data_IF_434472385461
#
_entry.id   IF_434472385461
#
_cell.length_a   1.000
_cell.length_b   1.000
_cell.length_c   1.000
_cell.angle_alpha   90.00
_cell.angle_beta   90.00
_cell.angle_gamma   90.00
#
_symmetry.space_group_name_H-M   'P 1'
#
loop_
_entity.id
_entity.type
_entity.pdbx_description
1 polymer ?
#
# COMPACT_ATOMS: atom_id res chain seq x y z
N UNK A 1 20.82 35.94 8.73
CA UNK A 1 19.22 35.10 8.94
C UNK A 1 18.85 34.16 7.86
N UNK A 2 18.85 33.04 8.02
CA UNK A 2 18.35 31.97 7.43
C UNK A 2 17.25 32.26 5.93
N UNK A 3 16.77 31.49 4.84
CA UNK A 3 17.21 30.58 4.16
C UNK A 3 16.80 30.83 2.52
N UNK A 4 17.32 30.31 1.59
CA UNK A 4 17.02 30.23 0.50
C UNK A 4 16.90 28.84 0.06
N UNK A 5 15.67 28.38 -0.06
CA UNK A 5 16.03 27.26 -0.56
C UNK A 5 15.91 27.02 -2.48
N UNK A 6 17.06 26.92 -3.09
CA UNK A 6 17.44 26.60 -4.44
C UNK A 6 17.58 25.67 -4.90
N UNK A 7 16.80 25.02 -5.82
CA UNK A 7 17.10 24.45 -7.23
C UNK A 7 17.60 23.00 -6.75
N UNK A 8 16.97 22.37 -7.00
CA UNK A 8 17.07 20.70 -7.22
C UNK A 8 15.74 20.02 -8.08
N UNK A 9 15.27 20.65 -9.52
CA UNK A 9 14.31 20.19 -10.65
C UNK A 9 15.39 20.05 -11.80
N UNK A 10 14.79 18.63 -12.08
CA UNK A 10 15.29 18.09 -13.74
C UNK A 10 16.68 17.49 -13.64
N UNK A 11 17.40 17.74 -12.92
CA UNK A 11 18.98 16.99 -13.28
C UNK A 11 19.18 15.45 -13.00
N UNK A 12 18.52 15.36 -11.57
CA UNK A 12 18.68 14.24 -11.34
C UNK A 12 18.18 13.13 -12.00
N UNK A 13 17.02 12.97 -12.79
CA UNK A 13 16.26 12.13 -13.49
C UNK A 13 16.84 11.52 -14.48
N UNK A 14 17.24 12.29 -15.22
CA UNK A 14 18.16 11.96 -16.63
C UNK A 14 19.60 11.21 -15.99
N UNK A 15 20.27 11.73 -14.80
CA UNK A 15 21.37 10.95 -14.39
C UNK A 15 20.84 9.59 -13.63
N UNK A 16 19.71 9.35 -13.43
CA UNK A 16 19.10 8.26 -12.78
C UNK A 16 18.73 7.25 -14.09
N UNK A 17 17.89 7.87 -15.02
CA UNK A 17 18.00 7.04 -16.25
C UNK A 17 19.30 6.83 -17.18
N UNK A 18 20.70 7.36 -16.50
CA UNK A 18 21.73 6.65 -17.56
C UNK A 18 22.77 5.81 -16.21
N UNK A 19 22.33 5.89 -14.90
CA UNK A 19 22.46 4.78 -13.88
C UNK A 19 21.76 3.34 -13.83
N UNK A 20 20.39 3.27 -14.74
CA UNK A 20 19.59 2.34 -14.66
C UNK A 20 20.07 1.98 -15.85
N UNK A 21 20.77 2.13 -17.30
CA UNK A 21 21.47 1.37 -18.52
C UNK A 21 22.95 0.59 -17.97
N UNK A 22 23.56 1.61 -17.52
CA UNK A 22 24.81 0.95 -16.57
C UNK A 22 24.89 0.10 -15.44
N UNK A 23 25.44 -0.65 -15.26
CA UNK A 23 24.77 -1.87 -14.00
C UNK A 23 25.30 -1.05 -12.59
N UNK A 24 25.08 -0.49 -12.06
CA UNK A 24 25.40 0.34 -10.89
C UNK A 24 24.35 0.82 -10.03
N UNK A 25 24.24 0.21 -9.14
CA UNK A 25 24.07 0.27 -7.49
C UNK A 25 23.82 1.67 -7.21
N UNK A 26 22.34 1.97 -6.53
CA UNK A 26 22.14 3.30 -6.50
C UNK A 26 22.88 3.65 -4.72
N UNK A 27 23.52 4.22 -4.46
CA UNK A 27 24.31 4.82 -3.45
C UNK A 27 22.96 5.24 -2.23
N UNK A 28 23.43 4.93 -0.83
CA UNK A 28 22.34 6.14 -0.23
C UNK A 28 23.75 6.65 0.95
N UNK A 29 23.49 7.68 0.83
CA UNK A 29 24.17 8.96 1.38
C UNK A 29 24.41 8.85 3.12
N UNK A 30 23.89 8.31 3.91
CA UNK A 30 23.42 7.94 5.05
C UNK A 30 24.17 6.62 5.65
N UNK A 31 24.34 5.27 4.84
CA UNK A 31 24.72 3.72 5.59
C UNK A 31 25.98 3.88 4.64
N UNK A 32 26.32 4.10 3.44
CA UNK A 32 27.00 3.62 2.48
C UNK A 32 27.12 2.27 2.29
N UNK A 33 27.85 1.39 1.92
CA UNK A 33 27.45 -0.26 1.32
C UNK A 33 27.17 -1.11 2.89
N UNK A 34 26.24 -1.54 3.13
CA UNK A 34 25.78 -1.91 4.43
C UNK A 34 25.52 -3.75 3.86
N UNK A 35 26.34 -4.61 3.85
CA UNK A 35 25.53 -6.34 4.37
C UNK A 35 24.44 -6.11 5.07
N UNK A 36 23.53 -7.49 3.82
CA UNK A 36 22.38 -7.42 4.30
C UNK A 36 22.45 -8.21 6.43
N UNK A 37 23.46 -9.25 6.28
CA UNK A 37 23.41 -9.22 8.07
C UNK A 37 24.04 -8.42 9.11
N UNK A 38 24.56 -7.26 8.40
CA UNK A 38 24.94 -5.84 9.38
C UNK A 38 23.91 -5.30 9.65
N UNK A 39 22.83 -5.15 8.66
CA UNK A 39 21.72 -4.30 8.85
C UNK A 39 20.50 -4.91 9.93
N UNK A 40 20.60 -6.41 9.89
CA UNK A 40 20.02 -7.01 10.82
C UNK A 40 20.55 -6.68 12.33
N UNK A 41 21.59 -6.36 11.92
CA UNK A 41 22.51 -6.39 13.97
C UNK A 41 22.28 -4.39 14.48
N UNK A 42 22.28 -4.00 13.20
CA UNK A 42 22.16 -2.64 13.43
C UNK A 42 20.40 -1.86 13.78
N UNK A 43 19.69 -2.78 13.17
CA UNK A 43 17.84 -2.48 13.74
C UNK A 43 17.85 -4.19 14.78
N UNK A 44 17.78 -3.55 15.87
CA UNK A 44 17.57 -4.21 17.37
C UNK A 44 16.18 -4.61 16.94
N UNK A 45 15.37 -5.10 16.00
CA UNK A 45 13.78 -5.53 15.75
C UNK A 45 14.02 -6.80 14.92
N UNK A 46 15.07 -7.63 14.71
CA UNK A 46 14.64 -8.83 14.19
C UNK A 46 13.66 -9.58 14.46
N UNK A 47 12.02 -9.78 14.44
CA UNK A 47 11.19 -10.38 14.23
C UNK A 47 11.08 -11.02 12.64
N UNK A 48 11.59 -12.14 12.58
CA UNK A 48 11.35 -13.11 11.13
C UNK A 48 10.21 -12.34 10.17
N UNK A 49 9.16 -11.50 10.88
CA UNK A 49 8.31 -11.15 10.42
C UNK A 49 8.39 -9.68 9.24
N UNK A 50 9.09 -9.02 9.55
CA UNK A 50 9.85 -8.04 8.38
C UNK A 50 10.01 -8.60 7.30
N UNK A 51 10.59 -9.70 7.24
CA UNK A 51 11.33 -10.43 6.20
C UNK A 51 10.03 -11.36 5.53
N UNK A 52 8.93 -11.43 6.06
CA UNK A 52 8.17 -12.47 5.26
C UNK A 52 7.03 -11.78 4.51
N UNK A 53 6.92 -10.51 4.29
CA UNK A 53 6.15 -9.58 3.20
C UNK A 53 6.92 -9.55 2.02
N UNK A 54 7.84 -10.08 1.39
CA UNK A 54 8.65 -9.76 0.52
C UNK A 54 9.57 -10.87 0.23
N UNK A 55 8.55 -12.03 -0.13
CA UNK A 55 8.64 -13.56 -0.55
C UNK A 55 7.57 -13.36 -1.84
N UNK A 56 8.20 -13.63 -3.35
CA UNK A 56 7.90 -13.64 -4.74
C UNK A 56 6.50 -12.94 -4.56
N UNK A 57 6.51 -11.96 -5.89
CA UNK A 57 5.68 -11.18 -6.67
C UNK A 57 6.70 -11.46 -8.11
N UNK A 58 6.11 -11.55 -9.25
CA UNK A 58 6.73 -11.55 -10.23
C UNK A 58 7.37 -10.07 -10.99
N UNK A 59 7.64 -9.20 -10.66
CA UNK A 59 8.18 -7.91 -11.17
C UNK A 59 9.83 -7.76 -10.73
N UNK A 60 10.25 -7.25 -11.57
CA UNK A 60 11.83 -6.79 -11.08
C UNK A 60 11.67 -5.42 -10.15
N UNK A 61 12.49 -5.94 -9.18
CA UNK A 61 12.69 -4.90 -8.24
C UNK A 61 12.73 -3.42 -8.27
N UNK A 62 13.66 -3.17 -9.36
CA UNK A 62 13.72 -1.68 -10.26
C UNK A 62 12.52 -1.31 -10.02
N UNK A 63 11.74 -1.59 -10.90
CA UNK A 63 10.28 -1.00 -11.32
C UNK A 63 9.41 -0.93 -10.61
N UNK A 64 9.22 -1.46 -9.47
CA UNK A 64 8.75 -1.25 -8.04
C UNK A 64 9.02 -0.22 -7.09
N UNK A 65 10.75 -0.03 -7.53
CA UNK A 65 11.33 0.95 -6.67
C UNK A 65 11.21 2.21 -7.28
N UNK A 66 11.02 2.55 -8.58
CA UNK A 66 10.81 3.63 -9.35
C UNK A 66 9.75 4.02 -9.20
N UNK A 67 8.19 3.35 -9.30
CA UNK A 67 6.94 3.58 -8.94
C UNK A 67 7.15 4.51 -7.43
N UNK A 68 7.58 3.85 -6.97
CA UNK A 68 7.49 3.71 -4.99
C UNK A 68 7.92 5.74 -5.39
N UNK A 69 9.49 5.80 -5.49
CA UNK A 69 10.07 6.76 -5.89
C UNK A 69 9.65 7.90 -6.24
N UNK A 70 8.70 8.03 -7.36
CA UNK A 70 7.72 8.90 -7.90
C UNK A 70 6.80 9.48 -7.01
N UNK A 71 6.57 8.23 -6.47
CA UNK A 71 4.99 8.81 -5.48
C UNK A 71 5.60 9.54 -3.64
N UNK A 72 7.15 9.40 -3.59
CA UNK A 72 7.42 9.89 -2.60
C UNK A 72 8.30 11.71 -2.96
N UNK A 73 8.44 11.31 -4.15
CA UNK A 73 8.27 12.51 -4.75
C UNK A 73 7.40 13.25 -4.60
N UNK A 74 6.11 13.20 -4.74
CA UNK A 74 5.03 14.05 -4.96
C UNK A 74 4.24 13.82 -3.19
N UNK A 75 5.17 13.59 -2.31
CA UNK A 75 5.22 14.10 -0.43
C UNK A 75 4.26 12.91 -0.28
N UNK A 76 4.59 11.41 -0.72
CA UNK A 76 4.38 10.32 0.19
C UNK A 76 5.50 10.15 1.51
N UNK A 77 5.03 10.33 2.64
CA UNK A 77 5.88 10.46 3.70
C UNK A 77 6.11 9.18 4.15
N UNK A 78 6.32 7.82 3.86
CA UNK A 78 6.78 6.53 4.17
C UNK A 78 7.87 6.58 3.13
N UNK A 79 9.01 6.09 4.25
CA UNK A 79 10.70 6.19 3.63
C UNK A 79 11.01 5.20 2.91
N UNK A 80 11.45 5.13 1.40
CA UNK A 80 12.26 4.31 1.46
C UNK A 80 13.60 4.51 1.47
N UNK A 81 14.49 3.84 2.23
CA UNK A 81 15.95 3.75 2.40
C UNK A 81 17.17 3.35 0.73
N UNK A 82 16.33 2.67 0.09
CA UNK A 82 17.36 2.42 -0.72
C UNK A 82 16.98 1.05 -1.98
N UNK A 83 17.85 0.42 -2.44
CA UNK A 83 18.19 -1.06 -2.95
C UNK A 83 19.29 -1.49 -2.36
N UNK A 84 18.97 -2.98 -1.46
CA UNK A 84 19.99 -3.76 -1.40
C UNK A 84 20.46 -5.04 -1.86
N UNK A 85 20.70 -5.87 -2.11
CA UNK A 85 21.26 -7.38 -2.63
C UNK A 85 21.96 -8.50 -1.60
N UNK A 86 21.03 -8.92 -1.80
CA UNK A 86 21.34 -10.83 -0.98
C UNK A 86 22.51 -11.30 -1.80
N UNK A 87 23.95 -11.42 -1.09
CA UNK A 87 25.04 -12.00 -1.05
C UNK A 87 24.65 -13.33 -1.53
N UNK A 88 23.75 -14.09 -1.45
CA UNK A 88 23.00 -15.57 -0.59
C UNK A 88 22.38 -15.72 -2.37
N UNK A 89 21.65 -15.31 -3.22
CA UNK A 89 20.76 -15.38 -4.43
C UNK A 89 20.73 -14.65 -4.89
N UNK A 90 21.30 -13.25 -5.32
CA UNK A 90 21.82 -12.39 -6.14
C UNK A 90 20.43 -11.71 -6.27
N UNK A 91 19.44 -11.66 -5.06
CA UNK A 91 17.93 -11.06 -5.49
C UNK A 91 17.88 -9.72 -4.82
N UNK A 92 17.98 -8.33 -5.40
CA UNK A 92 17.40 -7.15 -4.50
C UNK A 92 15.94 -7.05 -4.27
N UNK A 93 16.20 -6.31 -3.06
CA UNK A 93 15.34 -6.17 -2.54
C UNK A 93 15.30 -4.50 -1.67
N UNK A 94 13.96 -3.94 -1.71
CA UNK A 94 13.55 -2.43 -1.92
C UNK A 94 14.06 -2.52 -0.03
N UNK A 95 14.39 -1.66 0.80
CA UNK A 95 14.94 -1.35 2.12
C UNK A 95 13.79 0.24 2.15
N UNK A 96 13.29 -0.22 2.94
CA UNK A 96 11.70 0.65 3.46
C UNK A 96 11.51 0.66 5.00
N UNK A 97 11.13 2.18 5.14
CA UNK A 97 10.53 2.23 6.55
C UNK A 97 9.65 0.98 7.48
N UNK A 98 9.92 0.83 8.85
CA UNK A 98 8.95 -0.41 9.04
C UNK A 98 8.16 0.31 10.10
N UNK A 99 7.04 -0.11 10.09
CA UNK A 99 5.81 -0.05 10.04
C UNK A 99 5.48 -1.07 11.39
N UNK A 100 5.34 -0.03 12.45
CA UNK A 100 5.80 -1.06 13.58
C UNK A 100 3.68 -1.68 13.95
N UNK A 101 3.27 -1.27 13.37
CA UNK A 101 1.58 -1.58 14.11
C UNK A 101 1.06 -2.56 12.53
N UNK A 102 1.95 -3.48 11.97
CA UNK A 102 1.46 -3.84 10.84
C UNK A 102 0.63 -3.03 9.90
N UNK A 103 -0.32 -4.01 8.94
CA UNK A 103 -1.18 -3.49 8.03
C UNK A 103 -2.49 -3.00 8.55
N UNK A 104 -3.37 -2.39 7.65
CA UNK A 104 -4.97 -1.80 8.47
C UNK A 104 -6.12 -3.04 9.20
N UNK A 105 -5.21 -4.43 8.13
CA UNK A 105 -6.52 -5.43 8.35
C UNK A 105 -6.29 -5.93 9.84
N UNK A 106 -4.88 -6.58 10.33
CA UNK A 106 -4.70 -6.92 11.44
C UNK A 106 -4.37 -6.07 12.52
N UNK A 107 -4.44 -4.75 12.16
CA UNK A 107 -4.31 -3.69 13.34
C UNK A 107 -5.64 -3.37 13.40
N UNK A 108 -6.72 -3.53 12.16
CA UNK A 108 -7.98 -3.08 13.36
C UNK A 108 -8.62 -3.95 13.77
N UNK A 109 -8.34 -5.31 13.32
CA UNK A 109 -8.89 -7.19 13.87
C UNK A 109 -8.52 -7.28 15.84
N UNK A 110 -6.94 -5.95 15.97
CA UNK A 110 -6.43 -6.41 17.06
C UNK A 110 -6.76 -5.21 17.85
N UNK A 111 -7.09 -4.44 17.51
CA UNK A 111 -6.97 -2.37 18.24
C UNK A 111 -8.19 -1.93 17.95
N UNK A 112 -8.89 -2.75 17.11
CA UNK A 112 -10.32 -1.67 17.10
C UNK A 112 -11.35 -1.05 18.04
N UNK A 113 -11.13 -1.56 19.38
CA UNK A 113 -11.54 -1.05 20.41
C UNK A 113 -10.95 -0.37 21.05
N UNK A 114 -9.54 0.19 20.69
CA UNK A 114 -8.53 0.94 21.17
C UNK A 114 -8.76 2.30 19.94
N UNK A 115 -9.54 2.15 18.91
CA UNK A 115 -9.69 2.95 17.70
C UNK A 115 -10.89 4.04 17.23
N UNK A 116 -10.80 4.97 18.15
CA UNK A 116 -12.00 6.14 18.00
C UNK A 116 -12.11 6.66 16.66
N UNK A 117 -13.21 7.51 16.70
CA UNK A 117 -13.44 8.13 15.35
C UNK A 117 -12.46 9.06 14.89
N UNK A 118 -12.03 9.56 16.11
CA UNK A 118 -10.89 10.74 15.43
C UNK A 118 -9.72 9.98 14.63
N UNK A 119 -8.71 8.90 15.52
CA UNK A 119 -7.78 8.25 14.87
C UNK A 119 -8.30 7.20 13.25
N UNK A 120 -9.64 7.00 13.30
CA UNK A 120 -10.16 6.58 11.95
C UNK A 120 -10.21 7.47 10.93
N UNK A 121 -10.54 9.05 11.06
CA UNK A 121 -10.29 10.01 10.36
C UNK A 121 -9.24 10.44 9.84
N UNK A 122 -7.78 10.59 10.78
CA UNK A 122 -6.63 10.49 10.58
C UNK A 122 -6.35 9.36 9.39
N UNK A 123 -6.57 8.03 9.65
CA UNK A 123 -6.34 6.99 9.01
C UNK A 123 -7.09 7.05 7.28
N UNK A 124 -7.98 7.67 7.53
CA UNK A 124 -8.85 8.10 6.46
C UNK A 124 -8.25 9.18 5.52
N UNK A 125 -7.55 10.08 6.03
CA UNK A 125 -6.86 11.11 6.02
C UNK A 125 -5.81 11.22 5.29
N UNK A 126 -4.88 10.30 5.73
CA UNK A 126 -3.51 9.41 5.34
C UNK A 126 -3.73 8.82 3.77
N UNK A 127 -4.60 7.63 4.17
CA UNK A 127 -4.69 6.71 2.92
C UNK A 127 -5.44 7.91 1.60
N UNK A 128 -6.51 8.61 1.75
CA UNK A 128 -6.96 9.83 0.70
C UNK A 128 -5.69 10.51 0.23
N UNK A 129 -4.75 11.02 0.98
CA UNK A 129 -3.62 11.88 0.90
C UNK A 129 -2.59 10.87 -0.18
N UNK A 130 -2.42 10.06 0.20
CA UNK A 130 -1.39 8.89 -0.28
C UNK A 130 -2.53 7.83 -2.00
N UNK A 131 -3.39 8.04 -2.09
CA UNK A 131 -3.63 7.42 -3.03
C UNK A 131 -4.19 8.75 -3.89
N UNK A 132 -4.78 9.88 -3.73
CA UNK A 132 -4.51 11.31 -4.39
C UNK A 132 -2.77 11.07 -5.39
N UNK A 133 -1.78 11.43 -4.54
CA UNK A 133 -0.80 10.98 -5.17
C UNK A 133 -0.15 10.06 -5.88
N UNK A 134 -0.65 9.19 -5.42
CA UNK A 134 -0.69 7.61 -6.67
C UNK A 134 -1.27 8.18 -7.79
N UNK A 135 -2.63 8.70 -8.16
CA UNK A 135 -3.46 9.29 -9.08
C UNK A 135 -2.81 10.45 -10.01
N UNK A 136 -2.29 11.77 -9.07
CA UNK A 136 -1.62 12.53 -9.42
C UNK A 136 -0.58 11.71 -10.29
N UNK A 137 0.83 11.09 -9.98
CA UNK A 137 1.86 10.49 -10.40
C UNK A 137 1.55 9.59 -12.15
N UNK A 138 0.28 9.30 -11.88
CA UNK A 138 -0.11 8.44 -13.64
C UNK A 138 -0.39 7.50 -13.08
N UNK A 139 -0.51 6.70 -11.77
CA UNK A 139 -0.45 5.40 -11.42
C UNK A 139 -1.43 5.18 -10.86
N UNK A 140 -2.20 3.44 -10.91
CA UNK A 140 -3.05 2.91 -10.63
C UNK A 140 -2.70 2.38 -9.41
N UNK A 141 -3.22 1.79 -8.58
CA UNK A 141 -2.45 0.99 -7.20
C UNK A 141 -3.02 -0.62 -7.39
N UNK A 142 -4.50 -0.64 -8.21
CA UNK A 142 -4.68 -2.21 -8.83
C UNK A 142 -4.66 -3.15 -7.83
N UNK A 143 -4.20 -3.30 -6.79
CA UNK A 143 -3.92 -4.21 -5.57
C UNK A 143 -4.48 -3.46 -4.05
N UNK A 144 -5.47 -2.46 -4.54
CA UNK A 144 -5.70 -1.76 -3.25
C UNK A 144 -7.18 -2.49 -2.01
N UNK A 145 -6.30 -2.87 -0.79
CA UNK A 145 -7.00 -3.44 0.09
C UNK A 145 -6.37 -3.15 1.54
N UNK A 146 -6.54 -3.23 2.71
CA UNK A 146 -6.34 -3.21 4.03
C UNK A 146 -4.82 -3.78 4.40
N UNK A 147 -4.93 -4.34 3.74
CA UNK A 147 -3.88 -5.49 3.94
C UNK A 147 -2.19 -4.87 2.89
N UNK A 148 -2.71 -4.16 2.40
CA UNK A 148 -1.67 -3.23 1.77
C UNK A 148 -1.74 -1.68 2.53
N UNK A 149 -2.21 -1.64 3.17
CA UNK A 149 -1.94 -0.35 4.36
C UNK A 149 -1.54 -0.51 5.32
N UNK A 150 -0.40 0.27 5.57
CA UNK A 150 0.52 0.08 6.90
C UNK A 150 0.23 0.87 7.71
N UNK A 151 0.23 0.81 8.99
CA UNK A 151 0.44 1.65 10.20
C UNK A 151 1.51 1.50 11.05
N UNK A 152 1.87 2.61 11.13
CA UNK A 152 3.26 3.06 11.70
C UNK A 152 2.92 4.32 13.03
N UNK A 153 2.80 4.05 14.34
CA UNK A 153 2.80 5.03 15.60
C UNK A 153 4.36 5.53 15.75
N UNK A 154 5.48 4.70 16.01
CA UNK A 154 7.01 4.84 15.98
C UNK A 154 6.48 5.19 17.77
N UNK A 155 7.42 6.59 17.53
CA UNK A 155 7.52 7.43 18.97
C UNK A 155 6.62 8.70 18.69
N UNK A 156 5.91 8.75 18.39
CA UNK A 156 4.68 9.94 18.22
C UNK A 156 3.45 9.35 18.96
N UNK A 157 3.03 10.50 19.08
CA UNK A 157 1.26 10.31 19.95
C UNK A 157 0.35 10.25 18.54
N UNK A 158 0.79 10.19 17.46
CA UNK A 158 -0.18 10.37 16.72
C UNK A 158 -0.24 8.80 15.73
N UNK A 159 -1.02 7.63 15.09
CA UNK A 159 -0.63 6.84 14.33
C UNK A 159 -0.42 7.33 12.95
N UNK A 160 -0.01 6.82 12.17
CA UNK A 160 0.17 6.98 11.14
C UNK A 160 -0.03 6.06 9.79
N UNK A 161 -0.91 6.31 8.74
CA UNK A 161 -1.42 5.44 7.29
C UNK A 161 -0.22 5.57 6.05
N UNK A 162 0.14 4.64 5.55
CA UNK A 162 0.79 4.68 4.27
C UNK A 162 0.38 3.47 3.34
N UNK A 163 0.09 4.13 2.11
CA UNK A 163 -0.08 2.68 1.28
C UNK A 163 1.18 2.14 0.96
N UNK A 164 1.16 1.01 0.69
CA UNK A 164 2.33 -0.06 0.15
C UNK A 164 2.22 -0.96 -1.02
N UNK A 165 3.27 -1.22 -1.32
CA UNK A 165 3.20 -2.47 -2.41
C UNK A 165 2.60 -1.80 -3.76
N UNK A 166 2.91 -0.67 -4.09
CA UNK A 166 3.07 0.61 -5.24
C UNK A 166 4.10 -0.37 -6.36
N UNK A 167 3.11 -2.00 -7.03
CA UNK A 167 4.11 -2.15 -7.78
C UNK A 167 3.30 -3.29 -8.76
N UNK A 168 1.95 -3.97 -8.57
CA UNK A 168 0.81 -4.08 -9.13
C UNK A 168 0.07 -4.13 -9.85
N UNK A 169 0.62 -3.32 -11.08
CA UNK A 169 0.03 -3.19 -12.06
C UNK A 169 0.13 -4.87 -12.63
N UNK A 170 -0.68 -5.30 -12.69
CA UNK A 170 -1.66 -7.07 -13.15
C UNK A 170 -1.45 -6.14 -14.50
N UNK A 171 -0.77 -6.33 -15.11
CA UNK A 171 -1.46 -7.46 -16.26
C UNK A 171 -1.81 -8.47 -15.95
N UNK A 172 -3.63 -8.56 -15.79
CA UNK A 172 -4.06 -9.73 -15.86
C UNK A 172 -3.56 -11.27 -16.64
N UNK A 173 -3.03 -12.17 -15.93
CA UNK A 173 -2.14 -12.98 -16.22
C UNK A 173 -3.08 -14.17 -15.50
N UNK A 174 -3.48 -15.33 -16.33
CA UNK A 174 -4.17 -16.13 -16.07
C UNK A 174 -3.78 -17.34 -14.70
N UNK A 175 -2.30 -16.81 -14.17
CA UNK A 175 -1.68 -17.55 -13.12
C UNK A 175 -1.32 -17.87 -12.25
N UNK A 176 -1.87 -16.60 -11.18
CA UNK A 176 -2.52 -16.51 -10.09
C UNK A 176 -3.20 -17.64 -9.58
N UNK A 177 -2.48 -18.44 -8.37
CA UNK A 177 -3.45 -19.33 -7.58
C UNK A 177 -4.89 -19.20 -7.33
N UNK A 178 -5.71 -19.55 -7.73
CA UNK A 178 -7.89 -19.03 -7.98
C UNK A 178 -7.70 -18.79 -6.58
N UNK A 179 -6.51 -19.58 -5.27
CA UNK A 179 -6.66 -18.96 -3.67
C UNK A 179 -6.84 -17.71 -3.46
N UNK A 180 -5.91 -16.96 -4.07
CA UNK A 180 -4.83 -15.45 -3.81
C UNK A 180 -6.32 -14.65 -4.13
N UNK A 181 -6.93 -14.64 -5.31
CA UNK A 181 -7.69 -13.98 -5.97
C UNK A 181 -9.15 -14.15 -5.23
N UNK A 182 -9.74 -15.08 -4.16
CA UNK A 182 -10.21 -15.01 -3.85
C UNK A 182 -10.26 -14.32 -2.69
N UNK A 183 -9.15 -14.02 -1.95
CA UNK A 183 -9.24 -13.39 -0.64
C UNK A 183 -9.25 -12.16 -0.68
N UNK A 184 -9.12 -11.33 -2.31
CA UNK A 184 -9.67 -9.96 -2.48
C UNK A 184 -10.48 -9.31 -2.72
N UNK A 185 -11.47 -10.26 -3.29
CA UNK A 185 -13.04 -10.35 -3.91
C UNK A 185 -13.60 -8.93 -3.22
N UNK A 186 -13.74 -8.49 -1.98
CA UNK A 186 -14.27 -8.24 -1.71
C UNK A 186 -14.20 -6.26 -1.92
N UNK A 187 -12.78 -6.43 -2.14
CA UNK A 187 -11.99 -5.40 -2.71
C UNK A 187 -12.24 -4.77 -4.11
N UNK A 188 -12.69 -5.58 -4.69
CA UNK A 188 -12.30 -5.99 -6.50
C UNK A 188 -13.54 -5.05 -6.96
N UNK A 189 -13.25 -4.12 -7.64
CA UNK A 189 -14.36 -3.12 -8.48
C UNK A 189 -15.28 -3.82 -8.97
N UNK A 190 -16.35 -3.71 -9.27
CA UNK A 190 -17.70 -4.57 -10.14
C UNK A 190 -17.24 -4.56 -11.67
N UNK A 191 -16.53 -3.47 -12.18
CA UNK A 191 -16.07 -3.61 -13.56
C UNK A 191 -14.64 -4.67 -14.35
N UNK A 192 -13.81 -4.84 -13.11
CA UNK A 192 -12.74 -5.21 -13.24
C UNK A 192 -13.11 -7.08 -12.48
N UNK A 193 -14.13 -7.19 -11.89
CA UNK A 193 -15.11 -8.64 -11.53
C UNK A 193 -15.57 -8.72 -13.11
N UNK A 194 -15.41 -7.64 -13.90
CA UNK A 194 -16.61 -8.31 -15.19
C UNK A 194 -15.33 -8.03 -16.13
N UNK A 195 -13.98 -8.22 -16.20
CA UNK A 195 -13.13 -8.57 -16.60
C UNK A 195 -12.96 -7.30 -17.40
N UNK A 196 -13.20 -5.76 -16.87
CA UNK A 196 -12.86 -4.66 -17.61
C UNK A 196 -11.41 -4.41 -17.15
N UNK A 197 -10.40 -3.63 -17.80
CA UNK A 197 -9.49 -2.89 -17.67
C UNK A 197 -9.66 -2.27 -16.28
N UNK A 198 -8.69 -2.38 -15.84
CA UNK A 198 -9.05 -1.69 -14.58
C UNK A 198 -8.32 0.05 -14.34
N UNK A 199 -9.03 0.69 -13.88
CA UNK A 199 -8.84 2.62 -13.95
C UNK A 199 -8.88 2.38 -12.40
N UNK A 200 -8.32 3.49 -12.33
CA UNK A 200 -8.49 4.81 -10.99
C UNK A 200 -9.82 4.64 -10.82
N UNK A 201 -10.73 4.31 -11.11
CA UNK A 201 -11.94 4.38 -10.47
C UNK A 201 -12.26 3.20 -9.69
N UNK A 202 -11.49 2.00 -9.93
CA UNK A 202 -11.03 0.66 -9.07
C UNK A 202 -11.09 1.17 -8.15
N UNK A 203 -9.59 1.64 -7.80
CA UNK A 203 -8.87 2.12 -6.49
C UNK A 203 -9.93 2.77 -5.50
N UNK A 204 -10.62 3.59 -6.16
CA UNK A 204 -12.06 4.45 -5.49
C UNK A 204 -13.22 3.61 -4.82
N UNK A 205 -13.62 2.11 -5.66
CA UNK A 205 -14.64 1.70 -5.39
C UNK A 205 -13.69 0.73 -3.92
N UNK A 206 -11.96 0.14 -3.95
CA UNK A 206 -12.04 -0.49 -3.02
C UNK A 206 -11.63 0.49 -1.73
N UNK A 207 -10.89 1.58 -1.91
CA UNK A 207 -11.35 3.01 -0.99
C UNK A 207 -12.57 2.71 -0.36
N UNK A 208 -13.87 2.47 -0.84
CA UNK A 208 -15.06 2.93 -0.18
C UNK A 208 -15.39 1.61 0.66
N UNK A 209 -14.98 0.50 -0.02
CA UNK A 209 -14.90 -1.19 0.81
C UNK A 209 -13.97 -0.94 1.93
N UNK A 210 -12.75 -0.38 2.08
CA UNK A 210 -11.98 -0.18 3.28
C UNK A 210 -12.28 0.79 4.24
N UNK A 211 -13.47 1.69 3.89
CA UNK A 211 -14.28 2.52 4.36
C UNK A 211 -15.47 1.89 5.68
N UNK A 212 -15.94 0.65 5.12
CA UNK A 212 -16.27 -0.11 5.50
C UNK A 212 -15.98 -0.73 6.70
N UNK A 213 -14.66 -1.57 6.44
CA UNK A 213 -13.59 -2.19 7.36
C UNK A 213 -13.22 -1.15 8.63
N UNK A 214 -13.09 -0.22 8.22
CA UNK A 214 -12.45 0.88 9.29
C UNK A 214 -13.81 1.22 10.45
N UNK A 215 -14.85 1.07 9.76
CA UNK A 215 -16.62 1.60 10.73
C UNK A 215 -16.77 -0.12 11.63
N UNK A 216 -16.44 -1.15 10.63
CA UNK A 216 -16.82 -2.44 11.51
C UNK A 216 -15.91 -2.97 12.45
N UNK A 217 -14.54 -2.73 12.04
CA UNK A 217 -13.36 -3.44 12.20
C UNK A 217 -13.50 -4.68 11.91
N UNK A 218 -14.16 -5.49 10.93
CA UNK A 218 -14.33 -6.76 10.66
C UNK A 218 -14.46 -6.54 9.30
N UNK A 219 -13.80 -7.63 8.77
CA UNK A 219 -13.29 -7.87 7.25
C UNK A 219 -14.72 -7.33 6.43
N UNK A 220 -14.27 -7.44 4.73
CA UNK A 220 -15.91 -6.83 4.45
C UNK A 220 -16.13 -8.43 3.81
N UNK A 221 -17.66 -8.76 4.05
CA UNK A 221 -18.36 -9.79 3.93
C UNK A 221 -17.79 -10.83 4.86
N UNK A 222 -17.05 -10.33 5.70
CA UNK A 222 -16.74 -11.58 6.71
C UNK A 222 -17.31 -13.05 6.87
N UNK A 223 -18.95 -12.95 6.99
CA UNK A 223 -19.68 -14.25 7.09
C UNK A 223 -20.18 -14.55 5.40
N UNK A 224 -19.68 -14.02 4.54
CA UNK A 224 -19.75 -14.90 3.44
C UNK A 224 -18.60 -16.38 3.23
N UNK A 225 -18.72 -16.81 2.01
CA UNK A 225 -17.34 -17.36 1.58
C UNK A 225 -16.90 -16.29 -0.03
N UNK A 226 -15.96 -16.40 0.10
CA UNK A 226 -15.23 -15.60 -0.70
C UNK A 226 -15.05 -16.26 -1.88
N UNK A 227 -16.17 -16.47 -2.90
CA UNK A 227 -16.42 -17.46 -4.20
C UNK A 227 -16.96 -16.29 -5.25
N UNK A 228 -17.11 -17.24 -6.67
CA UNK A 228 -17.56 -16.23 -7.54
C UNK A 228 -19.09 -16.12 -6.94
N UNK A 229 -19.96 -16.45 -6.39
CA UNK A 229 -21.00 -16.18 -5.77
C UNK A 229 -21.40 -14.84 -4.97
N UNK A 230 -19.82 -14.42 -4.35
CA UNK A 230 -19.87 -12.98 -3.60
C UNK A 230 -19.63 -11.97 -5.02
N UNK A 231 -18.36 -12.94 -6.23
CA UNK A 231 -18.36 -11.69 -7.32
C UNK A 231 -20.13 -10.95 -7.59
N UNK A 232 -20.41 -12.50 -8.10
CA UNK A 232 -21.50 -11.72 -8.66
C UNK A 232 -23.05 -11.03 -7.83
N UNK A 233 -22.98 -11.17 -6.50
CA UNK A 233 -23.70 -10.29 -5.92
C UNK A 233 -23.33 -8.76 -5.72
N UNK A 234 -21.73 -8.70 -5.65
CA UNK A 234 -21.15 -7.62 -5.90
C UNK A 234 -21.49 -6.55 -7.32
N UNK A 235 -21.27 -7.57 -8.01
CA UNK A 235 -21.58 -7.22 -9.33
C UNK A 235 -23.46 -6.66 -9.63
N UNK A 236 -23.77 -7.19 -8.73
CA UNK A 236 -25.59 -6.93 -8.93
C UNK A 236 -25.69 -5.80 -7.48
N UNK A 237 -24.99 -5.13 -6.91
CA UNK A 237 -25.01 -4.02 -6.29
C UNK A 237 -24.83 -4.31 -4.60
N UNK A 238 -24.71 -5.55 -4.95
CA UNK A 238 -24.38 -5.84 -3.44
C UNK A 238 -23.03 -5.06 -2.37
N UNK A 239 -23.15 -4.30 -1.50
CA UNK A 239 -22.08 -3.45 -0.69
C UNK A 239 -22.07 -3.79 0.95
N UNK A 240 -20.82 -3.58 1.35
CA UNK A 240 -20.68 -4.06 2.86
C UNK A 240 -21.62 -3.25 3.33
N UNK A 241 -21.96 -3.82 4.69
CA UNK A 241 -22.55 -3.22 5.93
C UNK A 241 -21.37 -2.21 6.78
N UNK A 242 -22.29 -0.91 7.84
CA UNK A 242 -21.14 -0.45 8.21
C UNK A 242 -22.01 -0.15 10.18
N UNK A 243 -21.23 -0.30 10.89
CA UNK A 243 -21.68 -0.54 12.32
C UNK A 243 -22.64 0.81 12.53
N UNK A 244 -23.65 0.58 13.52
CA UNK A 244 -24.19 1.28 13.71
C UNK A 244 -24.02 2.91 14.16
N UNK A 245 -23.27 2.88 14.59
CA UNK A 245 -22.34 4.28 15.53
C UNK A 245 -21.70 4.82 14.54
N UNK A 246 -21.70 4.39 12.87
CA UNK A 246 -20.81 5.19 11.76
C UNK A 246 -21.70 6.28 12.04
N UNK A 247 -20.52 7.93 11.62
CA UNK A 247 -21.14 8.97 11.14
C UNK A 247 -22.01 8.85 9.79
N UNK A 248 -23.18 9.67 9.52
CA UNK A 248 -23.84 9.52 8.31
C UNK A 248 -23.10 9.45 6.86
N UNK A 249 -22.67 10.96 6.91
CA UNK A 249 -21.25 11.60 6.52
C UNK A 249 -20.45 10.49 5.14
N UNK A 250 -19.88 10.07 6.58
CA UNK A 250 -19.20 8.80 6.45
C UNK A 250 -19.41 7.58 5.67
N UNK A 251 -20.65 6.71 5.89
CA UNK A 251 -21.61 6.27 5.16
C UNK A 251 -22.03 6.53 3.42
N UNK A 252 -22.57 7.70 3.58
CA UNK A 252 -22.78 8.87 2.12
C UNK A 252 -21.32 8.23 0.99
N UNK A 253 -20.06 8.65 1.98
CA UNK A 253 -19.38 9.16 0.92
C UNK A 253 -18.66 7.98 0.46
N UNK A 254 -18.91 6.91 1.13
CA UNK A 254 -18.02 5.43 1.29
C UNK A 254 -18.75 4.55 0.01
N UNK A 255 -20.62 5.05 0.04
CA UNK A 255 -20.89 4.62 -0.88
C UNK A 255 -21.03 5.21 -1.99
N UNK A 256 -20.79 6.58 -2.34
CA UNK A 256 -20.26 7.58 -3.53
C UNK A 256 -19.01 6.81 -4.11
N UNK A 257 -18.15 6.44 -3.39
CA UNK A 257 -16.61 5.68 -3.73
C UNK A 257 -17.00 4.24 -3.93
N UNK A 258 -18.06 3.68 -3.54
CA UNK A 258 -18.69 2.23 -4.60
C UNK A 258 -19.38 2.23 -5.11
N UNK A 259 -20.15 3.44 -6.10
CA UNK A 259 -21.42 3.93 -7.31
C UNK A 259 -21.05 3.30 -8.65
#
# INVERSE_FOLDING_TARGET
MKMQLNGFHLIDYLLLKKLVKEDLVLYTKQFGWMAYEKLKKLMMITTEECVKHLASLHLRPGQKFENHMKCILNDSRFKIYGLTQSSKNNKYFIVLQYADNGNLHNFLRTKFQEVNWQSKLNIFFDISKDLSNISYSGYIHADFHSGNILQNKGTSTTLHSYIADLGLTKKANKNDSEGEIFEIIPYVAPEVLFGQKVTKAADIYSFGVIMSEMSTGQRPFDVQEFDHKLAIKICKRLRPEFAPRTPKYYIELAKKCMN
#
